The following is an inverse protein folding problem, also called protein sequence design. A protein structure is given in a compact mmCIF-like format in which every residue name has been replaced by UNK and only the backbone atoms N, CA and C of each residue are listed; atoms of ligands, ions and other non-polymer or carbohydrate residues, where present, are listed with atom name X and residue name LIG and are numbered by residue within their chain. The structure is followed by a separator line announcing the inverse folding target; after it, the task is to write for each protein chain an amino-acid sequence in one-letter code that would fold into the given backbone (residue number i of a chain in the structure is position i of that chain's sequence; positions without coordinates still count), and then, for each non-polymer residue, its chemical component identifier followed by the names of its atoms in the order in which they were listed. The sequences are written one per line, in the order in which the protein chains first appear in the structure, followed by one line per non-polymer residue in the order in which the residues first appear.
data_IF_854953504433
#
_entry.id   IF_854953504433
#
_cell.length_a   1.000
_cell.length_b   1.000
_cell.length_c   1.000
_cell.angle_alpha   90.00
_cell.angle_beta   90.00
_cell.angle_gamma   90.00
#
_symmetry.space_group_name_H-M   'P 1'
#
loop_
_entity.id
_entity.type
_entity.pdbx_description
1 polymer ?
#
# COMPACT_ATOMS: atom_id res chain seq x y z
N UNK A 1 6.68 -18.74 -3.79
CA UNK A 1 7.54 -17.23 -4.37
C UNK A 1 7.46 -16.87 -3.38
N UNK A 2 8.81 -15.78 -3.98
CA UNK A 2 9.51 -14.86 -2.62
C UNK A 2 8.48 -13.68 -2.56
N UNK A 3 8.48 -12.89 -1.12
CA UNK A 3 7.00 -12.40 -0.85
C UNK A 3 8.05 -10.75 -1.43
N UNK A 4 6.98 -9.90 -2.15
CA UNK A 4 7.23 -8.40 -2.67
C UNK A 4 7.47 -7.39 -1.40
N UNK A 5 7.85 -6.63 -1.29
CA UNK A 5 7.78 -5.58 -0.40
C UNK A 5 8.02 -4.36 -1.59
N UNK A 6 7.19 -2.81 -0.95
CA UNK A 6 7.21 -1.94 -1.71
C UNK A 6 6.79 -0.90 -0.30
N UNK A 7 7.44 0.40 -0.74
CA UNK A 7 6.82 1.86 0.43
C UNK A 7 6.19 2.77 -0.51
N UNK A 8 5.36 3.24 -0.22
CA UNK A 8 4.33 4.39 -0.31
C UNK A 8 4.35 5.15 0.40
N UNK A 9 4.90 6.76 0.51
CA UNK A 9 4.94 7.45 1.18
C UNK A 9 3.79 8.83 0.74
N UNK A 10 3.37 9.66 2.11
CA UNK A 10 2.31 10.81 1.48
C UNK A 10 2.67 11.36 2.61
N UNK A 11 1.82 12.71 2.39
CA UNK A 11 1.79 13.65 3.75
C UNK A 11 1.15 12.77 4.58
N UNK A 12 1.66 12.54 5.78
CA UNK A 12 0.74 12.17 6.97
C UNK A 12 -0.23 13.05 7.76
N UNK A 13 -1.36 12.31 7.76
CA UNK A 13 -2.48 13.29 8.41
C UNK A 13 -2.15 13.12 10.30
N UNK A 14 -1.76 14.60 10.55
CA UNK A 14 -1.21 14.54 11.92
C UNK A 14 -2.41 13.85 13.11
N UNK A 15 -4.22 14.20 12.58
CA UNK A 15 -5.23 14.50 13.19
C UNK A 15 -5.29 12.66 13.59
N UNK A 16 -5.38 11.83 12.30
CA UNK A 16 -5.63 10.36 12.15
C UNK A 16 -4.70 9.54 12.15
N UNK A 17 -3.30 10.18 11.89
CA UNK A 17 -2.88 8.73 11.71
C UNK A 17 -2.25 8.20 13.26
N UNK A 18 -1.78 8.59 13.91
CA UNK A 18 -1.69 8.50 15.60
C UNK A 18 -2.69 7.06 16.03
N UNK A 19 -3.91 7.92 15.49
CA UNK A 19 -5.34 6.72 16.09
C UNK A 19 -5.37 5.33 15.65
N UNK A 20 -5.24 5.87 13.89
CA UNK A 20 -4.97 4.35 13.13
C UNK A 20 -3.91 3.30 13.69
N UNK A 21 -2.79 4.23 14.18
CA UNK A 21 -1.45 3.54 14.20
C UNK A 21 -1.41 2.69 15.54
N UNK A 22 -1.86 3.47 16.90
CA UNK A 22 -1.93 3.05 17.93
C UNK A 22 -3.02 2.01 18.07
N UNK A 23 -3.92 2.10 17.16
CA UNK A 23 -5.34 1.11 17.46
C UNK A 23 -6.12 1.93 18.67
N UNK A 24 -6.21 3.21 18.55
CA UNK A 24 -7.11 4.09 19.95
C UNK A 24 -8.12 3.74 19.62
N UNK A 25 -8.85 3.21 21.23
CA UNK A 25 -9.94 3.13 21.49
C UNK A 25 -11.18 3.74 20.80
N UNK A 26 -10.88 4.98 20.58
CA UNK A 26 -11.95 5.95 19.60
C UNK A 26 -11.86 5.79 18.16
N UNK A 27 -10.68 5.16 17.96
CA UNK A 27 -10.39 4.57 15.88
C UNK A 27 -11.08 3.25 16.15
N UNK A 28 -11.00 2.62 16.93
CA UNK A 28 -11.74 1.08 16.87
C UNK A 28 -13.16 1.19 17.09
N UNK A 29 -14.08 2.01 17.59
CA UNK A 29 -15.22 2.30 17.82
C UNK A 29 -16.05 2.89 16.69
N UNK A 30 -14.88 3.70 15.63
CA UNK A 30 -15.61 4.88 14.82
C UNK A 30 -15.05 3.94 13.22
N UNK A 31 -14.58 2.74 13.78
CA UNK A 31 -14.20 1.65 12.24
C UNK A 31 -15.69 1.15 11.75
N UNK A 32 -16.01 1.49 10.42
CA UNK A 32 -17.33 1.02 9.46
C UNK A 32 -16.85 -0.61 9.32
N UNK A 33 -17.47 -1.59 10.01
CA UNK A 33 -17.24 -3.04 10.10
C UNK A 33 -17.21 -3.39 8.34
N UNK A 34 -18.01 -2.96 7.65
CA UNK A 34 -17.68 -3.42 6.53
C UNK A 34 -16.25 -3.22 5.34
N UNK A 35 -15.43 -2.47 5.58
CA UNK A 35 -14.77 -1.73 5.13
C UNK A 35 -12.99 -1.92 5.70
N UNK A 36 -12.84 -2.63 7.24
CA UNK A 36 -11.53 -2.45 7.84
C UNK A 36 -11.69 -3.93 8.26
N UNK A 37 -11.50 -5.02 8.11
CA UNK A 37 -10.98 -5.71 9.33
C UNK A 37 -10.03 -5.61 10.03
N UNK A 38 -9.67 -5.62 11.46
CA UNK A 38 -9.02 -5.80 12.35
C UNK A 38 -9.17 -6.62 13.02
N UNK A 39 -8.68 -7.39 13.31
CA UNK A 39 -8.73 -8.56 14.14
C UNK A 39 -7.99 -8.29 15.82
N UNK A 40 -9.11 -8.00 16.33
CA UNK A 40 -8.55 -7.53 17.36
C UNK A 40 -8.44 -8.66 18.41
N UNK A 41 -8.02 -9.96 18.32
CA UNK A 41 -7.29 -10.98 18.71
C UNK A 41 -5.93 -11.21 18.69
N UNK A 42 -5.37 -10.65 17.51
CA UNK A 42 -3.97 -10.48 16.77
C UNK A 42 -3.38 -9.45 16.76
N UNK A 43 -4.13 -8.37 17.57
CA UNK A 43 -3.52 -6.85 17.94
C UNK A 43 -2.23 -6.70 18.85
N UNK A 44 -2.20 -7.54 19.98
CA UNK A 44 -0.77 -8.32 20.39
C UNK A 44 0.34 -8.60 19.78
N UNK A 45 0.24 -8.97 18.55
CA UNK A 45 1.16 -9.26 17.79
C UNK A 45 1.32 -7.49 16.86
N UNK A 46 0.94 -6.99 17.05
CA UNK A 46 1.67 -5.38 16.57
C UNK A 46 2.80 -5.08 17.70
N UNK A 47 3.58 -4.27 16.62
CA UNK A 47 5.00 -3.87 17.17
C UNK A 47 5.11 -2.17 17.46
N UNK A 48 5.07 -1.51 18.03
CA UNK A 48 5.70 -0.37 18.09
C UNK A 48 7.03 0.42 18.62
N UNK A 49 7.20 1.36 17.69
CA UNK A 49 8.71 2.13 17.96
C UNK A 49 8.81 3.68 18.38
N UNK A 50 8.97 4.49 18.69
CA UNK A 50 8.61 5.52 19.12
C UNK A 50 10.17 6.40 18.95
N UNK A 51 10.42 7.03 18.42
CA UNK A 51 12.02 7.71 18.24
C UNK A 51 12.11 8.66 19.80
N UNK A 52 13.24 8.00 20.41
CA UNK A 52 13.83 8.74 21.46
C UNK A 52 13.83 10.27 21.45
N UNK A 53 13.96 11.09 20.38
CA UNK A 53 13.86 12.53 20.39
C UNK A 53 12.27 12.93 20.34
N UNK A 54 11.78 11.74 19.87
CA UNK A 54 10.72 12.56 19.92
C UNK A 54 9.13 11.91 21.16
N UNK A 55 9.49 10.89 22.12
CA UNK A 55 9.32 11.09 23.31
C UNK A 55 7.38 10.93 23.38
N UNK A 56 7.35 11.54 24.16
CA UNK A 56 6.02 11.79 24.41
C UNK A 56 5.18 12.83 23.58
N UNK A 57 5.44 13.35 22.44
CA UNK A 57 5.85 14.43 22.03
C UNK A 57 4.55 13.95 21.26
N UNK A 58 3.29 14.93 20.44
CA UNK A 58 2.42 14.49 20.20
C UNK A 58 2.54 14.16 18.46
N UNK A 59 2.44 14.26 17.29
CA UNK A 59 2.70 14.15 15.87
C UNK A 59 1.97 16.03 15.56
N UNK A 60 1.06 16.47 15.84
CA UNK A 60 0.83 17.48 15.97
C UNK A 60 1.55 18.45 16.63
N UNK A 61 2.06 18.57 17.91
CA UNK A 61 2.89 19.31 18.39
C UNK A 61 4.56 19.28 17.39
N UNK A 62 4.89 17.77 17.58
CA UNK A 62 6.14 18.11 16.59
C UNK A 62 5.96 18.72 15.20
N UNK A 63 4.80 18.80 14.64
CA UNK A 63 4.60 19.74 13.06
C UNK A 63 4.84 20.92 13.66
N UNK A 64 4.19 21.69 15.17
CA UNK A 64 4.32 22.71 15.27
C UNK A 64 5.93 23.36 15.82
N UNK A 65 6.46 22.61 16.49
CA UNK A 65 8.08 22.55 16.61
C UNK A 65 8.69 22.83 15.05
N UNK A 66 8.33 22.08 14.44
CA UNK A 66 9.09 21.99 13.01
C UNK A 66 8.50 23.53 12.23
N UNK A 67 7.49 23.60 12.55
CA UNK A 67 7.01 25.14 11.65
C UNK A 67 7.33 26.41 12.62
N UNK A 68 7.49 26.30 14.10
CA UNK A 68 8.64 27.31 14.52
C UNK A 68 10.17 27.31 13.92
N UNK A 69 10.42 26.13 13.87
CA UNK A 69 12.17 26.19 13.51
C UNK A 69 12.23 26.28 11.72
N UNK A 70 11.41 26.11 11.30
CA UNK A 70 11.26 26.86 9.79
C UNK A 70 11.73 27.97 10.07
N UNK A 71 10.43 28.82 10.54
CA UNK A 71 10.58 30.30 10.48
C UNK A 71 12.08 31.05 11.47
N UNK A 72 12.11 30.07 12.34
CA UNK A 72 13.52 30.62 12.80
C UNK A 72 14.64 30.72 11.51
N UNK A 73 15.05 29.50 11.13
CA UNK A 73 16.20 29.35 10.20
C UNK A 73 15.73 30.07 8.69
N UNK A 74 14.41 30.58 8.34
CA UNK A 74 14.11 30.89 7.29
C UNK A 74 14.07 32.34 7.58
N UNK A 75 14.00 32.81 8.34
CA UNK A 75 12.82 33.79 8.80
C UNK A 75 11.62 34.35 8.21
N UNK A 76 10.88 32.82 7.86
CA UNK A 76 9.65 33.12 6.85
C UNK A 76 8.58 32.04 7.92
N UNK A 77 7.73 32.49 8.11
CA UNK A 77 6.68 31.21 8.17
C UNK A 77 6.71 29.83 7.32
N UNK A 78 6.17 28.62 7.58
CA UNK A 78 6.31 27.94 6.69
C UNK A 78 4.85 27.90 5.68
N UNK A 79 4.68 27.76 4.46
CA UNK A 79 3.76 27.70 3.63
C UNK A 79 2.89 25.87 3.59
N UNK A 80 2.18 26.24 4.28
CA UNK A 80 1.01 25.47 4.46
C UNK A 80 0.05 25.08 3.60
N UNK A 81 -0.14 25.88 2.83
CA UNK A 81 -1.43 25.74 1.89
C UNK A 81 -0.67 26.12 0.23
N UNK A 82 -1.11 25.55 -0.88
CA UNK A 82 -0.94 25.22 -2.22
C UNK A 82 -1.04 26.78 -2.57
N UNK A 83 -0.61 27.36 -3.78
CA UNK A 83 -0.47 28.64 -4.03
C UNK A 83 -0.37 28.51 -5.64
N UNK A 84 -0.69 29.68 -6.60
CA UNK A 84 -0.37 29.89 -7.76
C UNK A 84 0.64 30.98 -7.74
N UNK A 85 1.56 30.73 -8.39
CA UNK A 85 2.80 31.35 -9.11
C UNK A 85 2.68 32.19 -10.32
N UNK A 86 2.28 33.16 -10.86
CA UNK A 86 2.43 33.24 -12.16
C UNK A 86 3.58 33.89 -12.57
N UNK A 87 4.20 33.32 -13.63
CA UNK A 87 5.77 33.89 -14.24
C UNK A 87 5.24 34.88 -15.26
N UNK A 88 5.74 36.36 -14.34
CA UNK A 88 5.55 37.00 -14.63
C UNK A 88 6.15 37.69 -16.25
N UNK A 89 7.09 37.10 -16.99
CA UNK A 89 7.43 36.81 -18.37
C UNK A 89 7.19 36.00 -19.30
N UNK A 90 6.56 34.84 -18.90
CA UNK A 90 5.79 34.04 -19.67
C UNK A 90 4.30 33.86 -19.85
N UNK A 91 3.58 34.56 -18.52
CA UNK A 91 2.39 34.24 -17.81
C UNK A 91 2.02 32.68 -17.58
N UNK A 92 2.82 32.22 -17.24
CA UNK A 92 2.98 30.45 -16.73
C UNK A 92 2.48 30.18 -15.41
N UNK A 93 0.90 29.90 -15.47
CA UNK A 93 0.95 29.49 -13.98
C UNK A 93 1.09 28.37 -13.56
N UNK A 94 1.74 28.26 -12.51
CA UNK A 94 1.99 27.72 -11.71
C UNK A 94 1.71 27.15 -10.18
N UNK A 95 1.82 26.13 -9.82
CA UNK A 95 1.26 25.43 -8.53
C UNK A 95 2.32 25.16 -7.62
N UNK A 96 2.78 26.15 -6.85
CA UNK A 96 3.64 25.65 -5.23
C UNK A 96 2.94 25.38 -4.53
N UNK A 97 3.29 23.74 -4.13
CA UNK A 97 2.22 23.23 -3.04
C UNK A 97 2.67 23.66 -1.45
N UNK A 98 2.54 23.51 -0.60
CA UNK A 98 2.37 23.92 0.77
C UNK A 98 3.21 22.72 1.14
N UNK A 99 3.63 23.10 2.11
CA UNK A 99 4.83 22.42 2.77
C UNK A 99 3.88 20.92 3.74
N UNK A 100 4.82 19.73 3.45
CA UNK A 100 4.50 18.85 4.09
C UNK A 100 5.54 18.40 5.29
N UNK A 101 5.93 18.56 6.49
CA UNK A 101 6.88 18.33 6.76
C UNK A 101 7.40 17.01 7.59
N UNK A 102 5.84 16.29 7.24
CA UNK A 102 5.80 15.24 8.30
C UNK A 102 5.17 14.02 7.03
N UNK A 103 5.58 12.87 6.59
CA UNK A 103 5.51 12.01 5.79
C UNK A 103 4.95 10.68 6.36
N UNK A 104 4.31 9.56 5.80
CA UNK A 104 3.72 8.61 6.35
C UNK A 104 4.25 7.65 5.39
N UNK A 105 4.41 6.73 5.68
CA UNK A 105 5.44 5.36 4.55
C UNK A 105 4.70 4.63 4.69
N UNK A 106 3.68 3.80 4.12
CA UNK A 106 3.18 2.22 4.07
C UNK A 106 4.21 1.23 3.32
N UNK A 107 4.53 0.66 4.48
CA UNK A 107 5.36 -0.63 4.05
C UNK A 107 4.65 -1.81 3.87
N UNK A 108 4.60 -2.63 2.69
CA UNK A 108 4.73 -4.52 2.65
C UNK A 108 5.70 -4.77 3.70
N UNK A 109 5.53 -6.05 4.58
CA UNK A 109 6.46 -6.97 5.02
C UNK A 109 5.84 -8.19 5.13
N UNK A 110 6.52 -9.34 5.54
CA UNK A 110 6.54 -10.33 5.68
C UNK A 110 6.25 -10.67 6.83
N UNK A 111 6.05 -12.30 7.34
CA UNK A 111 5.51 -12.12 8.69
C UNK A 111 6.36 -11.90 9.70
N UNK A 112 7.72 -12.59 9.05
CA UNK A 112 8.66 -12.33 10.28
C UNK A 112 9.79 -11.53 9.90
N UNK A 113 9.39 -10.17 9.20
CA UNK A 113 9.53 -8.99 9.49
C UNK A 113 9.80 -8.48 10.72
N UNK A 114 11.34 -8.11 11.31
CA UNK A 114 11.18 -7.00 12.46
C UNK A 114 11.34 -5.97 12.61
N UNK A 115 11.20 -5.78 13.81
CA UNK A 115 11.50 -3.57 14.16
C UNK A 115 12.59 -3.80 13.60
N UNK A 116 13.90 -4.13 13.85
CA UNK A 116 15.47 -3.93 13.63
C UNK A 116 15.41 -3.65 12.06
N UNK A 117 15.00 -4.84 11.75
CA UNK A 117 14.97 -4.48 9.71
C UNK A 117 14.66 -3.54 9.23
N UNK A 118 13.38 -2.69 9.93
CA UNK A 118 12.88 -2.03 9.54
C UNK A 118 13.57 -0.34 10.28
N UNK A 119 14.26 -0.12 11.28
CA UNK A 119 15.13 0.90 12.11
C UNK A 119 16.00 0.78 11.15
N UNK A 120 16.92 -0.27 10.75
CA UNK A 120 18.02 -0.07 10.03
C UNK A 120 17.92 0.28 8.58
N UNK A 121 16.46 -0.21 7.92
CA UNK A 121 16.04 0.89 6.37
C UNK A 121 15.96 2.18 7.25
N UNK A 122 15.53 3.01 8.20
CA UNK A 122 15.25 4.41 8.68
C UNK A 122 16.96 4.87 8.59
N UNK A 123 17.98 4.25 9.37
CA UNK A 123 18.92 5.01 9.60
C UNK A 123 19.43 4.96 8.20
N UNK A 124 19.66 4.21 7.76
CA UNK A 124 19.68 3.93 6.03
C UNK A 124 19.45 5.17 4.96
N UNK A 125 17.98 5.30 5.73
CA UNK A 125 17.48 6.83 4.50
C UNK A 125 18.09 7.81 5.27
N UNK A 126 18.29 8.08 6.79
CA UNK A 126 19.16 9.05 7.27
C UNK A 126 19.98 9.43 7.32
N UNK A 127 20.94 8.67 6.90
CA UNK A 127 22.22 8.90 6.71
C UNK A 127 22.35 9.61 5.04
N UNK A 128 21.44 8.97 3.92
CA UNK A 128 21.65 9.17 2.78
C UNK A 128 20.72 10.27 1.84
N UNK A 129 19.71 10.40 2.43
CA UNK A 129 18.66 11.64 2.24
C UNK A 129 18.38 12.76 3.98
N UNK A 130 18.87 12.68 4.92
CA UNK A 130 18.49 13.24 6.20
C UNK A 130 16.98 13.09 6.29
N UNK A 131 16.46 12.07 6.04
CA UNK A 131 15.25 12.08 6.36
C UNK A 131 14.90 11.45 7.75
N UNK A 132 13.95 11.48 9.01
CA UNK A 132 14.60 11.02 10.03
C UNK A 132 13.30 10.48 10.54
N UNK A 133 13.15 9.09 10.89
CA UNK A 133 12.17 8.19 11.31
C UNK A 133 11.24 8.99 12.72
N UNK A 134 10.27 9.00 12.92
CA UNK A 134 9.85 9.47 14.00
C UNK A 134 9.09 8.47 14.88
N UNK A 135 8.09 7.75 14.20
CA UNK A 135 7.65 6.30 14.47
C UNK A 135 7.76 5.59 13.65
N UNK A 136 7.71 3.80 14.20
CA UNK A 136 7.61 2.94 13.47
C UNK A 136 6.10 2.17 14.07
N UNK A 137 5.22 1.54 13.00
CA UNK A 137 4.53 0.87 13.77
C UNK A 137 3.99 -0.55 12.99
N UNK A 138 4.50 -2.14 13.50
CA UNK A 138 4.33 -3.09 12.50
C UNK A 138 2.33 -3.34 12.98
N UNK A 139 1.74 -3.59 11.73
CA UNK A 139 0.42 -4.18 11.88
C UNK A 139 0.04 -5.62 11.04
N UNK A 140 0.35 -6.47 12.02
CA UNK A 140 -0.50 -8.28 12.27
C UNK A 140 -1.51 -8.42 12.43
N UNK A 141 -2.72 -7.13 12.41
CA UNK A 141 -3.76 -7.77 12.94
C UNK A 141 -4.86 -7.32 11.55
N UNK A 142 -4.65 -6.48 10.80
CA UNK A 142 -5.38 -6.61 9.73
C UNK A 142 -5.74 -7.49 8.44
N UNK A 143 -6.54 -7.24 7.48
CA UNK A 143 -6.56 -8.54 6.79
C UNK A 143 -7.90 -8.38 6.20
N UNK A 144 -8.74 -9.58 5.47
CA UNK A 144 -9.57 -9.72 5.23
C UNK A 144 -9.78 -11.18 5.05
N UNK A 145 -11.35 -11.44 4.80
CA UNK A 145 -11.65 -12.85 4.68
C UNK A 145 -11.76 -13.46 2.81
N UNK A 146 -11.04 -14.06 2.29
CA UNK A 146 -11.23 -14.54 0.91
C UNK A 146 -12.85 -14.53 0.73
N UNK A 147 -13.38 -15.57 1.57
CA UNK A 147 -14.87 -16.15 1.81
C UNK A 147 -15.87 -15.29 3.11
N UNK A 148 -16.37 -13.86 2.99
CA UNK A 148 -17.32 -13.69 3.94
C UNK A 148 -17.86 -14.82 4.97
N UNK A 149 -17.87 -14.59 6.41
CA UNK A 149 -18.51 -15.28 7.05
C UNK A 149 -17.44 -16.65 6.75
N UNK A 150 -16.52 -17.10 6.31
CA UNK A 150 -15.44 -18.40 7.48
C UNK A 150 -13.96 -17.85 7.36
N UNK A 151 -14.18 -17.70 8.92
CA UNK A 151 -12.83 -17.51 9.52
C UNK A 151 -11.62 -17.80 9.14
N UNK A 152 -11.74 -19.56 8.54
CA UNK A 152 -10.56 -20.42 7.85
C UNK A 152 -9.98 -19.69 6.90
N UNK A 153 -10.86 -18.76 6.14
CA UNK A 153 -9.93 -18.27 4.86
C UNK A 153 -9.92 -16.74 5.28
N UNK A 154 -8.98 -16.26 6.52
CA UNK A 154 -8.12 -15.18 6.61
C UNK A 154 -7.30 -15.38 6.52
N UNK A 155 -7.06 -13.74 5.03
CA UNK A 155 -6.19 -13.34 4.60
C UNK A 155 -4.93 -12.18 5.38
N UNK A 156 -4.49 -12.44 5.61
CA UNK A 156 -3.83 -11.16 6.41
C UNK A 156 -2.75 -9.81 5.26
N UNK A 157 -3.24 -8.65 5.79
CA UNK A 157 -2.21 -7.80 5.22
C UNK A 157 -1.24 -7.00 6.12
N UNK A 158 -0.29 -7.74 5.73
CA UNK A 158 0.62 -7.47 7.02
C UNK A 158 1.84 -6.27 6.43
N UNK A 159 1.69 -5.20 6.99
CA UNK A 159 2.65 -3.79 6.78
C UNK A 159 2.67 -3.13 8.06
N UNK A 160 3.78 -2.19 7.74
CA UNK A 160 4.38 -1.29 8.52
C UNK A 160 4.26 0.13 8.49
N UNK A 161 3.54 1.03 9.06
CA UNK A 161 3.41 2.22 8.88
C UNK A 161 5.22 3.51 9.80
N UNK A 162 5.77 3.84 8.59
CA UNK A 162 6.74 4.83 9.39
C UNK A 162 6.76 6.30 9.49
N UNK A 163 6.31 6.69 10.57
CA UNK A 163 5.98 8.70 10.27
C UNK A 163 7.52 8.84 10.64
N UNK A 164 7.90 10.16 9.24
CA UNK A 164 9.22 10.70 8.62
C UNK A 164 8.81 11.81 9.40
N UNK A 165 9.94 12.76 9.69
CA UNK A 165 10.41 14.10 9.75
C UNK A 165 10.85 14.19 8.07
N UNK A 166 10.34 15.23 7.52
CA UNK A 166 11.57 15.15 6.01
C UNK A 166 12.06 16.62 6.03
N UNK A 167 12.59 17.19 6.88
CA UNK A 167 12.96 18.39 7.37
C UNK A 167 14.71 18.06 7.44
N UNK A 168 15.08 19.33 6.77
CA UNK A 168 16.80 19.56 7.19
C UNK A 168 16.91 20.23 8.36
N UNK A 169 17.12 20.27 9.65
CA UNK A 169 16.70 21.06 10.82
C UNK A 169 17.67 22.22 10.96
N UNK A 170 19.14 21.89 10.17
CA UNK A 170 20.16 23.35 9.90
C UNK A 170 19.49 24.11 9.07
N UNK A 171 18.89 24.17 8.03
CA UNK A 171 18.62 25.13 6.97
C UNK A 171 17.46 25.08 6.70
N UNK A 172 16.17 24.65 7.70
CA UNK A 172 14.90 24.36 8.13
C UNK A 172 14.01 24.44 6.44
N UNK A 173 14.64 23.45 5.40
CA UNK A 173 14.20 23.57 4.68
C UNK A 173 13.88 21.81 4.02
N UNK A 174 12.66 21.74 3.26
CA UNK A 174 12.41 20.02 3.00
C UNK A 174 13.80 19.69 2.26
N UNK A 175 13.77 18.05 2.72
CA UNK A 175 14.25 16.90 2.48
C UNK A 175 14.02 17.36 0.78
N UNK A 176 14.63 16.88 -0.41
CA UNK A 176 14.03 16.60 -1.31
C UNK A 176 14.91 15.70 -2.53
N UNK A 177 13.66 14.62 -2.39
CA UNK A 177 13.84 13.48 -2.75
C UNK A 177 13.48 13.49 -4.62
N UNK A 178 14.22 13.29 -5.64
CA UNK A 178 13.52 12.89 -6.94
C UNK A 178 13.38 11.28 -7.44
N UNK A 179 12.78 11.41 -8.40
CA UNK A 179 12.12 9.75 -8.83
C UNK A 179 13.27 8.85 -8.61
N UNK A 180 15.13 9.10 -8.64
CA UNK A 180 15.48 8.01 -8.77
C UNK A 180 16.05 7.60 -7.25
N UNK A 181 16.06 8.64 -6.25
CA UNK A 181 15.93 8.50 -4.93
C UNK A 181 14.75 7.45 -4.50
N UNK A 182 13.64 7.80 -4.44
CA UNK A 182 12.65 7.26 -4.54
C UNK A 182 12.20 6.00 -5.11
N UNK A 183 13.16 5.54 -6.16
CA UNK A 183 13.18 4.34 -6.76
C UNK A 183 14.32 3.46 -6.26
N UNK A 184 15.71 3.84 -5.71
CA UNK A 184 16.88 3.57 -4.85
C UNK A 184 16.25 3.12 -3.16
N UNK A 185 15.59 4.13 -3.22
CA UNK A 185 14.13 3.43 -1.89
C UNK A 185 13.92 2.29 -1.24
N UNK A 186 13.40 1.87 -2.50
CA UNK A 186 12.65 0.71 -2.94
C UNK A 186 13.41 -0.31 -2.76
N UNK A 187 14.58 -0.27 -3.13
CA UNK A 187 15.35 -1.40 -3.41
C UNK A 187 16.42 -1.68 -2.13
N UNK A 188 16.70 -0.62 -1.42
CA UNK A 188 17.02 -0.52 -0.23
C UNK A 188 16.26 -1.18 0.95
N UNK A 189 14.72 -0.81 1.09
CA UNK A 189 14.51 -1.58 1.51
C UNK A 189 13.66 -3.38 1.29
N UNK A 190 14.10 -3.32 0.11
CA UNK A 190 13.94 -4.91 -0.14
C UNK A 190 15.19 -5.39 0.58
N UNK A 191 16.39 -5.21 0.24
CA UNK A 191 17.70 -5.53 0.64
C UNK A 191 17.51 -5.70 2.43
N UNK A 192 16.63 -4.52 3.20
CA UNK A 192 16.94 -4.46 4.41
C UNK A 192 15.90 -5.67 5.10
N UNK A 193 14.95 -5.71 4.21
CA UNK A 193 13.71 -6.58 4.86
C UNK A 193 13.65 -8.18 4.10
N UNK A 194 15.14 -8.17 3.62
CA UNK A 194 15.54 -9.89 2.79
C UNK A 194 13.86 -10.19 1.85
N UNK A 195 13.27 -9.44 1.50
CA UNK A 195 12.46 -9.76 0.41
C UNK A 195 12.63 -9.09 -1.10
N UNK A 196 11.91 -9.63 -2.27
CA UNK A 196 12.05 -9.24 -3.65
C UNK A 196 11.28 -8.00 -3.39
N UNK A 197 12.02 -6.64 -4.46
CA UNK A 197 11.47 -5.15 -4.38
C UNK A 197 10.63 -5.28 -5.74
N UNK A 198 9.46 -5.09 -5.77
CA UNK A 198 8.30 -4.44 -5.90
C UNK A 198 8.71 -4.45 -7.55
N UNK A 199 7.99 -4.63 -8.78
CA UNK A 199 8.04 -4.05 -10.14
C UNK A 199 7.75 -2.46 -10.41
N UNK A 200 8.90 -1.63 -10.94
CA UNK A 200 8.73 -0.43 -10.83
C UNK A 200 7.31 -0.15 -12.17
N UNK A 201 7.06 1.00 -11.73
CA UNK A 201 5.87 1.55 -12.37
C UNK A 201 5.92 1.88 -13.83
N UNK A 202 7.44 1.90 -14.34
CA UNK A 202 7.47 2.38 -15.58
C UNK A 202 7.67 1.14 -16.20
N UNK A 203 7.97 -0.08 -15.52
CA UNK A 203 7.41 -1.10 -16.03
C UNK A 203 6.45 -1.74 -16.39
N UNK A 204 5.81 -1.92 -15.14
CA UNK A 204 3.96 -2.01 -14.91
C UNK A 204 3.19 -1.57 -16.20
N UNK A 205 3.65 0.22 -16.04
CA UNK A 205 2.34 1.32 -16.78
C UNK A 205 1.04 1.43 -15.68
N UNK A 206 1.68 0.71 -14.32
CA UNK A 206 0.37 0.83 -13.34
C UNK A 206 0.80 2.10 -12.68
N UNK A 207 -0.42 2.99 -12.20
CA UNK A 207 0.10 3.72 -11.42
C UNK A 207 -0.79 3.03 -10.11
N UNK A 208 0.18 3.92 -8.92
CA UNK A 208 -0.32 3.57 -7.28
C UNK A 208 -1.75 4.42 -7.58
N UNK A 209 -2.85 2.77 -7.27
CA UNK A 209 -4.37 3.63 -6.94
C UNK A 209 -4.44 3.46 -5.29
N UNK A 210 -5.14 4.50 -5.23
CA UNK A 210 -5.61 4.62 -3.54
C UNK A 210 -6.71 3.65 -3.53
N UNK A 211 -6.40 2.88 -1.78
CA UNK A 211 -6.98 1.74 -1.64
C UNK A 211 -8.68 1.63 -2.03
N UNK A 212 -9.78 2.68 -1.81
CA UNK A 212 -11.28 2.24 -2.29
C UNK A 212 -11.19 2.30 -4.24
N UNK A 213 -9.91 2.83 -5.03
CA UNK A 213 -9.56 2.65 -6.63
C UNK A 213 -9.00 1.00 -6.39
N UNK A 214 -8.34 0.89 -5.86
CA UNK A 214 -7.47 -0.30 -5.71
C UNK A 214 -8.63 -1.29 -5.97
N UNK A 215 -9.67 -1.45 -4.83
CA UNK A 215 -10.52 -2.25 -4.23
C UNK A 215 -11.52 -2.42 -5.26
N UNK A 216 -12.08 -1.23 -5.83
CA UNK A 216 -12.95 -1.62 -7.09
C UNK A 216 -12.17 -1.99 -8.33
N UNK A 217 -11.42 -1.80 -8.54
CA UNK A 217 -10.45 -2.05 -9.86
C UNK A 217 -10.05 -3.91 -9.74
N UNK A 218 -9.86 -3.96 -8.47
CA UNK A 218 -9.38 -5.25 -8.16
C UNK A 218 -11.13 -6.15 -8.20
N UNK A 219 -12.35 -5.88 -7.88
CA UNK A 219 -13.37 -6.44 -7.93
C UNK A 219 -13.85 -6.92 -9.71
N UNK A 220 -13.85 -5.27 -10.26
CA UNK A 220 -14.39 -5.61 -11.17
C UNK A 220 -12.95 -6.11 -12.54
N UNK A 221 -12.09 -6.46 -12.40
CA UNK A 221 -10.92 -7.71 -12.80
C UNK A 221 -11.85 -9.05 -12.38
N UNK A 222 -11.88 -9.21 -11.05
CA UNK A 222 -12.55 -10.68 -10.82
C UNK A 222 -13.82 -11.26 -11.36
N UNK A 223 -14.90 -9.99 -11.73
CA UNK A 223 -16.14 -10.15 -12.37
C UNK A 223 -15.84 -10.26 -13.66
N UNK A 224 -14.83 -9.97 -14.15
CA UNK A 224 -14.75 -10.24 -16.05
C UNK A 224 -14.44 -11.73 -15.88
N UNK A 225 -13.27 -11.96 -15.24
CA UNK A 225 -12.73 -13.29 -15.10
C UNK A 225 -13.48 -14.63 -14.67
N UNK A 226 -14.42 -14.20 -13.49
CA UNK A 226 -15.11 -14.74 -13.38
C UNK A 226 -16.58 -14.86 -14.68
N UNK A 227 -16.60 -14.08 -15.35
CA UNK A 227 -17.47 -14.44 -16.49
C UNK A 227 -16.93 -14.82 -17.85
N UNK A 228 -15.82 -14.44 -17.93
CA UNK A 228 -15.00 -15.23 -18.99
C UNK A 228 -14.96 -16.86 -18.67
N UNK A 229 -14.70 -17.39 -17.12
CA UNK A 229 -14.88 -18.87 -17.04
C UNK A 229 -16.00 -19.28 -17.06
N UNK A 230 -17.17 -18.58 -17.01
CA UNK A 230 -18.13 -19.44 -17.15
C UNK A 230 -18.77 -19.31 -18.74
N UNK A 231 -18.17 -18.27 -19.40
CA UNK A 231 -18.32 -18.46 -21.00
C UNK A 231 -17.72 -19.55 -21.71
N UNK A 232 -16.34 -19.59 -21.18
CA UNK A 232 -15.22 -21.03 -21.10
C UNK A 232 -16.27 -22.26 -21.00
N UNK A 233 -16.73 -22.47 -19.52
CA UNK A 233 -17.43 -23.72 -19.16
C UNK A 233 -18.58 -24.17 -19.93
N UNK A 234 -19.63 -23.11 -20.68
CA UNK A 234 -20.66 -23.16 -21.19
C UNK A 234 -19.93 -23.64 -22.57
N UNK A 235 -19.23 -22.87 -23.59
CA UNK A 235 -18.59 -23.40 -24.56
C UNK A 235 -17.80 -24.81 -24.73
N UNK A 236 -17.41 -25.51 -23.58
CA UNK A 236 -17.00 -26.34 -23.18
C UNK A 236 -17.75 -27.59 -23.24
N UNK A 237 -18.79 -27.05 -22.65
CA UNK A 237 -20.32 -28.28 -21.77
C UNK A 237 -20.90 -28.50 -23.82
N UNK A 238 -21.09 -27.16 -24.38
CA UNK A 238 -21.90 -27.26 -25.31
C UNK A 238 -21.27 -28.08 -26.26
N UNK A 239 -19.64 -28.14 -26.41
CA UNK A 239 -18.43 -28.76 -27.78
C UNK A 239 -19.13 -30.16 -27.12
N UNK A 240 -18.55 -30.52 -25.77
CA UNK A 240 -18.62 -31.98 -25.16
C UNK A 240 -20.11 -32.92 -25.56
N UNK A 241 -21.39 -31.46 -25.43
CA UNK A 241 -22.23 -32.52 -25.93
C UNK A 241 -22.85 -32.67 -27.39
N UNK A 242 -22.10 -31.54 -27.92
CA UNK A 242 -22.37 -32.03 -30.19
C UNK A 242 -21.71 -33.20 -29.97
N UNK A 243 -19.94 -33.36 -29.68
CA UNK A 243 -19.47 -34.78 -30.05
C UNK A 243 -19.80 -35.90 -29.58
N UNK A 244 -20.74 -36.01 -28.17
CA UNK A 244 -21.54 -37.01 -27.55
C UNK A 244 -22.57 -37.36 -28.84
N UNK A 245 -23.49 -36.38 -29.23
CA UNK A 245 -24.63 -36.45 -30.39
C UNK A 245 -23.97 -36.95 -31.73
N UNK A 246 -22.55 -36.63 -31.84
CA UNK A 246 -22.14 -37.36 -33.00
C UNK A 246 -22.01 -38.52 -33.04
N UNK A 247 -21.17 -39.27 -31.82
CA UNK A 247 -20.81 -40.90 -31.72
C UNK A 247 -22.30 -41.60 -31.66
N UNK A 248 -23.61 -40.80 -30.84
CA UNK A 248 -24.95 -41.21 -30.90
C UNK A 248 -25.25 -41.71 -31.75
N UNK A 249 -24.94 -40.95 -32.93
CA UNK A 249 -25.47 -40.78 -34.32
C UNK A 249 -24.60 -42.12 -35.26
N UNK A 250 -23.15 -42.21 -35.22
CA UNK A 250 -22.44 -42.56 -36.01
C UNK A 250 -22.68 -44.24 -35.19
N UNK A 251 -23.11 -44.28 -33.95
CA UNK A 251 -23.24 -46.04 -33.44
C UNK A 251 -25.08 -46.43 -34.37
N UNK A 252 -25.86 -45.21 -33.88
CA UNK A 252 -27.06 -45.42 -34.53
C UNK A 252 -27.45 -46.09 -36.19
N UNK A 253 -26.20 -45.69 -36.45
CA UNK A 253 -26.05 -45.98 -38.14
C UNK A 253 -25.30 -47.42 -38.43
N UNK A 254 -24.81 -47.34 -37.76
CA UNK A 254 -24.08 -48.68 -37.72
C UNK A 254 -24.45 -49.91 -37.16
N UNK A 255 -25.45 -49.74 -35.98
CA UNK A 255 -27.32 -50.47 -35.79
C UNK A 255 -27.60 -50.85 -36.88
N UNK A 256 -28.55 -50.26 -37.79
CA UNK A 256 -29.05 -49.96 -38.67
C UNK A 256 -28.38 -50.80 -39.64
N UNK A 257 -27.26 -50.16 -40.23
CA UNK A 257 -26.34 -51.30 -41.20
C UNK A 257 -25.85 -52.55 -41.11
N UNK A 258 -26.25 -52.99 -39.96
CA UNK A 258 -26.28 -54.41 -39.43
C UNK A 258 -24.68 -54.63 -39.71
N UNK A 259 -23.38 -54.06 -39.86
CA UNK A 259 -22.09 -53.85 -39.51
C UNK A 259 -21.77 -54.55 -38.29
N UNK A 260 -22.33 -55.58 -37.81
CA UNK A 260 -21.46 -56.53 -36.96
C UNK A 260 -20.42 -57.17 -37.76
N UNK A 261 -19.15 -56.79 -36.85
CA UNK A 261 -17.99 -57.07 -37.28
C UNK A 261 -18.02 -58.49 -36.43
N UNK A 262 -18.33 -60.00 -36.70
CA UNK A 262 -17.96 -60.65 -36.88
C UNK A 262 -15.91 -60.84 -36.40
#
# INVERSE_FOLDING_TARGET
MAQKTSINIKPCNVGSSSLHNRRSAEYLANIRKEKLYIRTDLMERNEAWVAPELGDTSLADRYNQIAAMVKEKTGRAMQTKDRERVNKKTGKVTIVRGSTPLKEGVVVIKEDTTMQQLQNFCEVCKQRWGITALQIFIHRDEGHYINPGDTATWKPNLHAHIVWDWMNHDTGKSCKLGEKDMSEMQTILADCLEMQRGISKEITGKEHLERNDYIVAKQKREAEQAKAAKEAALAAKEKAEAERLTIEGENKEKEQYGLSLD
#
